data_IF_662656541755
#
_entry.id   IF_662656541755
#
_cell.length_a   1.000
_cell.length_b   1.000
_cell.length_c   1.000
_cell.angle_alpha   90.00
_cell.angle_beta   90.00
_cell.angle_gamma   90.00
#
_symmetry.space_group_name_H-M   'P 1'
#
loop_
_entity.id
_entity.type
_entity.pdbx_description
1 polymer ?
#
# COMPACT_ATOMS: atom_id res chain seq x y z
N UNK A 1 -0.98 -24.92 -4.13
CA UNK A 1 -1.23 -25.04 -2.94
C UNK A 1 -2.62 -24.84 -2.85
N UNK A 2 -3.42 -25.51 -1.61
CA UNK A 2 -4.83 -25.60 -1.62
C UNK A 2 -5.60 -24.68 -1.00
N UNK A 3 -6.98 -24.53 -1.47
CA UNK A 3 -7.64 -23.34 -0.65
C UNK A 3 -7.39 -22.97 0.87
N UNK A 4 -7.51 -24.30 1.59
CA UNK A 4 -7.23 -24.89 2.97
C UNK A 4 -6.35 -24.40 3.59
N UNK A 5 -5.23 -24.92 2.68
CA UNK A 5 -3.73 -24.34 3.20
C UNK A 5 -3.33 -22.69 2.80
N UNK A 6 -4.18 -21.79 2.25
CA UNK A 6 -4.00 -20.51 2.01
C UNK A 6 -4.78 -19.73 2.98
N UNK A 7 -5.79 -20.00 3.67
CA UNK A 7 -6.55 -19.48 4.64
C UNK A 7 -5.96 -20.03 5.70
N UNK A 8 -5.09 -21.29 6.47
CA UNK A 8 -4.60 -21.65 7.45
C UNK A 8 -3.21 -20.70 7.40
N UNK A 9 -2.81 -19.93 6.49
CA UNK A 9 -1.35 -19.48 6.60
C UNK A 9 -1.68 -17.77 6.61
N UNK A 10 -2.78 -17.58 6.33
CA UNK A 10 -3.31 -16.38 6.26
C UNK A 10 -3.84 -16.15 7.86
N UNK A 11 -4.71 -17.28 8.87
CA UNK A 11 -5.45 -16.81 10.16
C UNK A 11 -3.94 -16.92 10.72
N UNK A 12 -2.62 -17.65 10.47
CA UNK A 12 -1.76 -17.74 11.01
C UNK A 12 -0.91 -16.61 10.82
N UNK A 13 -0.72 -15.62 10.14
CA UNK A 13 -0.51 -14.44 9.58
C UNK A 13 -0.66 -13.29 11.06
N UNK A 14 -1.81 -13.16 10.68
CA UNK A 14 -2.92 -12.51 11.04
C UNK A 14 -3.19 -12.84 12.89
N UNK A 15 -3.11 -14.12 13.33
CA UNK A 15 -2.59 -14.13 14.43
C UNK A 15 -1.83 -13.80 15.52
N UNK A 16 -0.45 -13.75 14.40
CA UNK A 16 1.21 -13.59 15.08
C UNK A 16 1.11 -11.98 14.49
N UNK A 17 -0.09 -11.14 14.25
CA UNK A 17 0.10 -9.65 13.95
C UNK A 17 1.26 -9.34 12.59
N UNK A 18 1.17 -10.53 11.76
CA UNK A 18 1.76 -10.16 10.26
C UNK A 18 1.54 -9.70 9.18
N UNK A 19 0.24 -8.82 9.77
CA UNK A 19 -0.76 -7.92 8.49
C UNK A 19 -0.09 -8.24 7.29
N UNK A 20 0.90 -7.54 7.33
CA UNK A 20 1.88 -7.88 5.93
C UNK A 20 1.90 -8.93 4.64
N UNK A 21 1.93 -9.52 5.62
CA UNK A 21 2.33 -10.93 5.16
C UNK A 21 0.80 -11.89 4.69
N UNK A 22 -0.06 -11.72 5.32
CA UNK A 22 -1.69 -11.90 5.40
C UNK A 22 -2.21 -11.11 4.37
N UNK A 23 -1.92 -9.90 4.16
CA UNK A 23 -2.13 -9.05 2.92
C UNK A 23 -1.75 -9.35 1.48
N UNK A 24 -0.44 -10.12 1.46
CA UNK A 24 0.00 -10.49 0.14
C UNK A 24 -1.05 -11.73 0.12
N UNK A 25 -1.07 -12.73 1.16
CA UNK A 25 -2.04 -13.81 0.19
C UNK A 25 -3.49 -13.46 0.35
N UNK A 26 -3.48 -12.77 0.83
CA UNK A 26 -5.30 -12.33 0.73
C UNK A 26 -5.58 -11.71 -0.88
N UNK A 27 -4.55 -10.99 -1.29
CA UNK A 27 -4.15 -9.81 -2.58
C UNK A 27 -4.68 -10.97 -3.77
N UNK A 28 -3.59 -12.01 -3.31
CA UNK A 28 -3.24 -12.51 -4.24
C UNK A 28 -4.41 -13.43 -4.86
N UNK A 29 -5.14 -14.09 -3.58
CA UNK A 29 -6.18 -15.15 -4.05
C UNK A 29 -7.71 -14.47 -4.02
N UNK A 30 -7.80 -13.05 -3.82
CA UNK A 30 -9.09 -12.32 -3.46
C UNK A 30 -10.27 -12.80 -4.03
N UNK A 31 -10.70 -13.45 -5.22
CA UNK A 31 -11.97 -13.84 -5.97
C UNK A 31 -12.12 -15.04 -5.18
N UNK A 32 -11.25 -16.11 -4.76
CA UNK A 32 -11.42 -17.44 -4.08
C UNK A 32 -11.95 -17.53 -2.73
N UNK A 33 -10.83 -16.69 -2.25
CA UNK A 33 -11.29 -16.11 -0.47
C UNK A 33 -12.66 -15.56 0.00
N UNK A 34 -13.27 -14.11 -1.25
CA UNK A 34 -14.39 -13.75 -1.39
C UNK A 34 -15.79 -15.01 -0.85
N UNK A 35 -15.47 -15.98 -2.06
CA UNK A 35 -16.41 -17.13 -2.00
C UNK A 35 -16.68 -17.87 -0.92
N UNK A 36 -14.94 -18.43 -0.05
CA UNK A 36 -14.99 -18.80 0.92
C UNK A 36 -14.71 -18.29 2.62
N UNK A 37 -15.29 -17.22 2.74
CA UNK A 37 -14.81 -16.26 4.12
C UNK A 37 -15.03 -17.42 5.41
N UNK A 38 -16.00 -18.14 5.16
CA UNK A 38 -16.06 -19.50 6.65
C UNK A 38 -14.47 -19.99 6.65
N UNK A 39 -13.65 -20.20 5.89
CA UNK A 39 -12.43 -20.48 6.10
C UNK A 39 -11.31 -19.95 6.71
N UNK A 40 -11.70 -18.22 6.89
CA UNK A 40 -10.86 -17.43 7.57
C UNK A 40 -11.62 -17.01 8.98
N UNK A 41 -10.37 -17.14 9.53
CA UNK A 41 -10.41 -16.69 11.31
C UNK A 41 -10.92 -15.12 11.51
N UNK A 42 -11.87 -14.48 12.64
CA UNK A 42 -12.73 -13.25 12.56
C UNK A 42 -11.70 -12.26 12.07
N UNK A 43 -10.28 -11.60 12.45
CA UNK A 43 -9.58 -11.17 12.36
C UNK A 43 -9.28 -10.99 10.74
N UNK A 44 -9.12 -12.12 10.09
CA UNK A 44 -8.66 -12.39 8.77
C UNK A 44 -9.40 -12.23 8.08
N UNK A 45 -11.04 -12.03 8.54
CA UNK A 45 -12.20 -11.94 7.84
C UNK A 45 -12.32 -10.27 8.09
N UNK A 46 -12.29 -9.66 8.78
CA UNK A 46 -11.85 -8.04 9.20
C UNK A 46 -11.09 -7.70 7.85
N UNK A 47 -10.13 -8.31 8.12
CA UNK A 47 -8.78 -7.66 7.38
C UNK A 47 -8.88 -7.61 5.44
N UNK A 48 -10.06 -9.15 5.30
CA UNK A 48 -10.38 -9.32 4.09
C UNK A 48 -11.40 -7.96 3.56
N UNK A 49 -12.23 -7.85 4.60
CA UNK A 49 -13.44 -7.18 4.40
C UNK A 49 -12.51 -5.46 4.01
N UNK A 50 -11.79 -5.09 4.90
CA UNK A 50 -11.19 -3.92 4.70
C UNK A 50 -10.37 -3.66 3.15
N UNK A 51 -9.48 -4.88 2.63
CA UNK A 51 -8.87 -4.88 1.36
C UNK A 51 -10.14 -4.82 0.52
N UNK A 52 -11.49 -5.14 0.47
CA UNK A 52 -12.56 -5.45 -0.61
C UNK A 52 -12.74 -3.58 -0.78
N UNK A 53 -13.11 -3.06 0.40
CA UNK A 53 -13.47 -1.88 0.58
C UNK A 53 -12.63 -1.06 -0.46
N UNK A 54 -11.39 -1.36 -0.06
CA UNK A 54 -10.53 -0.50 -0.72
C UNK A 54 -10.37 -0.42 -2.30
N UNK A 55 -10.76 -1.97 -2.52
CA UNK A 55 -10.40 -2.37 -4.14
C UNK A 55 -11.94 -1.46 -4.83
N UNK A 56 -13.16 -1.57 -3.87
CA UNK A 56 -14.16 -1.05 -4.78
C UNK A 56 -14.41 0.74 -4.69
N UNK A 57 -13.57 1.20 -3.67
CA UNK A 57 -13.34 2.71 -3.65
C UNK A 57 -12.20 2.89 -4.88
N UNK A 58 -11.60 2.25 -5.91
CA UNK A 58 -10.46 2.19 -6.88
C UNK A 58 -8.90 2.72 -6.52
N UNK A 59 -9.37 2.28 -4.77
CA UNK A 59 -8.23 2.50 -4.01
C UNK A 59 -7.52 1.26 -4.61
N UNK A 60 -6.66 1.17 -5.77
CA UNK A 60 -5.67 0.24 -5.81
C UNK A 60 -4.24 0.48 -4.53
N UNK A 61 -4.14 -0.32 -3.35
CA UNK A 61 -3.14 -0.48 -2.68
C UNK A 61 -1.84 -0.08 -3.02
N UNK A 62 -1.22 0.97 -2.56
CA UNK A 62 0.28 0.97 -2.85
C UNK A 62 1.37 -0.13 -2.87
N UNK A 63 1.66 -0.54 -3.95
CA UNK A 63 2.84 -1.48 -4.02
C UNK A 63 3.82 -1.27 -3.66
N UNK A 64 4.86 -2.63 -3.81
CA UNK A 64 6.11 -2.49 -2.80
C UNK A 64 6.82 -1.31 -3.72
N UNK A 65 6.83 -1.03 -4.89
CA UNK A 65 7.56 -0.20 -6.10
C UNK A 65 7.28 0.97 -5.23
N UNK A 66 5.93 1.26 -5.21
CA UNK A 66 5.36 3.00 -5.43
C UNK A 66 5.86 2.98 -3.69
N UNK A 67 6.02 2.43 -2.74
CA UNK A 67 6.22 2.45 -1.24
C UNK A 67 8.08 2.86 -1.38
N UNK A 68 8.60 2.47 -2.63
CA UNK A 68 9.84 2.43 -2.75
C UNK A 68 10.43 3.82 -3.14
N UNK A 69 9.85 4.03 -3.93
CA UNK A 69 9.31 5.58 -4.86
C UNK A 69 9.03 6.87 -3.80
N UNK A 70 8.17 6.52 -2.77
CA UNK A 70 7.98 7.67 -1.63
C UNK A 70 9.47 7.63 -0.84
N UNK A 71 9.41 6.59 -0.33
CA UNK A 71 11.05 6.55 0.15
C UNK A 71 12.13 7.65 -0.64
N UNK A 72 12.56 7.14 -1.53
CA UNK A 72 13.22 7.73 -1.85
C UNK A 72 13.09 9.25 -2.20
N UNK A 73 11.67 9.44 -2.96
CA UNK A 73 11.21 11.23 -2.73
C UNK A 73 11.72 11.64 -1.21
N UNK A 74 11.38 11.16 -0.25
CA UNK A 74 11.20 11.68 1.53
C UNK A 74 13.17 11.54 1.49
N UNK A 75 14.23 10.50 0.40
CA UNK A 75 15.16 10.55 1.21
C UNK A 75 16.13 12.21 0.59
N UNK A 76 15.78 12.20 -1.21
CA UNK A 76 15.79 12.82 -1.73
C UNK A 76 15.65 14.60 -1.29
N UNK A 77 14.28 14.51 -0.55
CA UNK A 77 14.33 15.68 0.11
C UNK A 77 14.66 16.54 1.46
N UNK A 78 15.00 15.14 2.01
CA UNK A 78 15.85 15.47 3.53
C UNK A 78 17.23 16.07 2.94
N UNK A 79 17.74 15.30 1.71
CA UNK A 79 19.20 15.97 1.88
C UNK A 79 19.06 16.94 0.46
N UNK A 80 17.75 17.54 0.49
CA UNK A 80 17.86 18.51 -0.66
C UNK A 80 18.33 18.32 -2.23
N UNK A 81 18.38 17.32 -2.56
CA UNK A 81 18.51 16.73 -4.01
C UNK A 81 17.55 17.33 -4.52
N UNK A 82 17.19 18.20 -4.89
CA UNK A 82 16.32 19.41 -5.74
C UNK A 82 16.56 18.21 -7.10
N UNK A 83 17.47 17.92 -7.88
CA UNK A 83 17.88 17.39 -9.18
C UNK A 83 17.16 15.74 -9.14
N UNK A 84 17.41 15.00 -8.28
CA UNK A 84 17.07 13.78 -7.74
C UNK A 84 15.50 14.05 -8.10
N UNK A 85 14.83 14.88 -7.20
CA UNK A 85 13.72 15.35 -6.51
C UNK A 85 12.55 15.53 -7.69
N UNK A 86 13.15 16.08 -8.61
CA UNK A 86 12.71 16.45 -10.11
C UNK A 86 12.48 15.11 -10.71
N UNK A 87 13.53 15.10 -11.21
CA UNK A 87 13.31 13.62 -11.66
C UNK A 87 12.41 12.98 -11.60
N UNK A 88 12.38 12.36 -10.21
CA UNK A 88 11.59 10.67 -9.34
C UNK A 88 10.25 11.59 -9.87
N UNK A 89 9.58 12.66 -9.28
CA UNK A 89 8.49 13.17 -9.56
C UNK A 89 7.86 12.96 -11.57
N UNK A 90 8.93 13.00 -12.17
CA UNK A 90 8.24 13.48 -13.57
C UNK A 90 8.19 11.80 -14.08
N UNK A 91 9.00 10.94 -13.42
CA UNK A 91 8.89 9.70 -13.99
C UNK A 91 7.54 8.95 -13.38
N UNK A 92 7.05 9.48 -11.77
CA UNK A 92 6.28 8.86 -11.64
C UNK A 92 4.78 9.73 -11.04
N UNK A 93 4.34 10.29 -12.26
CA UNK A 93 2.60 11.47 -12.28
C UNK A 93 2.13 10.41 -11.57
N UNK A 94 1.68 9.36 -12.06
CA UNK A 94 0.65 8.63 -11.64
C UNK A 94 0.00 8.83 -10.04
N UNK A 95 1.51 8.22 -9.30
CA UNK A 95 1.56 7.80 -8.60
C UNK A 95 1.29 8.99 -7.55
N UNK A 96 1.82 10.70 -7.84
CA UNK A 96 1.75 11.59 -6.96
C UNK A 96 0.16 12.21 -7.05
N UNK A 97 -0.90 11.59 -7.76
CA UNK A 97 -1.81 11.75 -8.48
C UNK A 97 -3.35 11.33 -7.32
N UNK A 98 -2.29 10.29 -6.66
CA UNK A 98 -3.04 9.09 -5.39
C UNK A 98 -3.58 10.11 -3.87
N UNK A 99 -4.49 9.96 -3.72
CA UNK A 99 -5.13 10.85 -2.37
C UNK A 99 -4.24 10.04 -1.16
N UNK A 100 -3.80 9.15 -1.16
CA UNK A 100 -3.56 8.42 -0.06
C UNK A 100 -2.04 8.61 0.23
N UNK A 101 -1.23 9.25 -0.95
CA UNK A 101 0.19 9.33 -1.17
C UNK A 101 0.94 10.20 -0.07
N UNK A 102 0.08 11.59 -0.26
CA UNK A 102 0.89 12.75 1.00
C UNK A 102 0.87 12.44 2.66
N UNK A 103 -0.37 11.20 2.51
CA UNK A 103 0.64 10.72 3.97
C UNK A 103 1.72 9.94 4.47
N UNK A 104 2.05 9.32 3.49
CA UNK A 104 3.72 8.94 3.29
C UNK A 104 5.08 9.70 2.96
N UNK A 105 4.79 11.39 3.06
CA UNK A 105 6.03 12.34 3.09
C UNK A 105 6.13 13.05 4.25
N UNK A 106 7.53 12.86 4.51
CA UNK A 106 8.00 13.46 5.74
C UNK A 106 7.92 15.04 5.71
N UNK A 107 8.00 16.11 6.50
CA UNK A 107 7.48 17.34 6.67
C UNK A 107 8.45 17.98 5.10
N UNK A 108 9.56 17.88 5.37
CA UNK A 108 10.78 18.26 4.15
C UNK A 108 10.10 18.10 3.10
N UNK A 109 9.88 16.54 2.39
CA UNK A 109 9.28 16.34 1.81
C UNK A 109 7.80 16.88 1.19
N UNK A 110 7.25 17.07 2.54
CA UNK A 110 5.66 17.83 2.22
C UNK A 110 6.22 19.41 1.54
N UNK A 111 6.97 19.98 2.71
CA UNK A 111 6.89 21.98 2.47
C UNK A 111 7.19 21.51 0.84
N UNK A 112 8.83 21.09 0.29
CA UNK A 112 8.85 20.92 -0.79
C UNK A 112 8.22 20.72 -2.20
N UNK A 113 7.47 19.37 -1.83
CA UNK A 113 6.74 19.10 -3.25
C UNK A 113 4.95 20.36 -3.17
N UNK A 114 4.68 20.89 -1.86
CA UNK A 114 3.42 21.67 -1.76
C UNK A 114 4.49 23.06 -2.53
N UNK A 115 5.39 23.30 -2.35
CA UNK A 115 6.38 25.06 -3.00
C UNK A 115 6.74 24.43 -4.24
N UNK A 116 6.30 23.31 -4.70
CA UNK A 116 6.43 23.15 -5.97
C UNK A 116 4.85 23.13 -7.23
N UNK A 117 4.09 22.60 -6.27
CA UNK A 117 2.65 23.02 -6.52
C UNK A 117 2.09 21.79 -6.97
N UNK A 118 2.91 20.38 -6.27
CA UNK A 118 2.21 19.10 -6.17
C UNK A 118 1.50 18.92 -6.15
N UNK A 119 1.04 19.21 -4.81
CA UNK A 119 -0.29 19.03 -3.69
C UNK A 119 -0.39 20.59 -3.44
N UNK A 120 -1.70 20.26 -2.69
CA UNK A 120 -2.02 21.78 -1.50
C UNK A 120 -2.91 21.45 -0.51
#
# INVERSE_FOLDING_TARGET
>A
MSLVDIASKINNCVENLELAAARVYIEENLNVLQEHKNLLSKNARELLDILIELQDEGNKPLSRKDLAILNTINTYARNFDMRGLKVIIKENPELLLRKEVPAYFNSDAKIILEGMGIFK
#
